data_IF_047256399052
#
_entry.id   IF_047256399052
#
_cell.length_a   1.000
_cell.length_b   1.000
_cell.length_c   1.000
_cell.angle_alpha   90.00
_cell.angle_beta   90.00
_cell.angle_gamma   90.00
#
_symmetry.space_group_name_H-M   'P 1'
#
loop_
_entity.id
_entity.type
_entity.pdbx_description
1 polymer ?
#
# COMPACT_ATOMS: atom_id res chain seq x y z
N UNK A 1 21.94 -31.31 12.00
CA UNK A 1 20.27 -30.77 12.31
C UNK A 1 19.76 -29.51 12.36
N UNK A 2 19.38 -28.77 11.47
CA UNK A 2 19.33 -27.50 11.56
C UNK A 2 17.95 -27.29 11.95
N UNK A 3 17.50 -26.14 12.07
CA UNK A 3 15.99 -25.30 12.07
C UNK A 3 16.17 -24.77 13.57
N UNK A 4 17.66 -24.14 14.18
CA UNK A 4 17.95 -23.57 15.34
C UNK A 4 17.53 -22.01 15.47
N UNK A 5 16.23 -21.82 16.14
CA UNK A 5 15.62 -20.43 16.33
C UNK A 5 16.42 -19.18 16.63
N UNK A 6 17.17 -19.81 17.35
CA UNK A 6 18.72 -19.18 17.77
C UNK A 6 19.73 -20.03 18.35
N UNK A 7 20.54 -20.16 17.61
CA UNK A 7 22.42 -20.72 18.49
C UNK A 7 23.13 -19.56 18.69
N UNK A 8 23.68 -19.87 19.74
CA UNK A 8 25.15 -19.38 20.08
C UNK A 8 26.76 -19.79 20.12
N UNK A 9 27.22 -19.28 18.82
CA UNK A 9 28.58 -20.27 18.84
C UNK A 9 29.67 -19.57 19.49
N UNK A 10 30.27 -20.54 20.22
CA UNK A 10 31.64 -20.01 20.98
C UNK A 10 32.39 -19.53 20.58
N UNK A 11 33.32 -18.91 21.13
CA UNK A 11 34.36 -18.00 20.57
C UNK A 11 36.04 -19.70 20.68
N UNK A 12 35.70 -20.45 19.66
CA UNK A 12 36.90 -21.40 19.48
C UNK A 12 37.93 -20.62 17.96
N UNK A 13 39.18 -20.99 18.72
CA UNK A 13 40.00 -20.26 17.34
C UNK A 13 40.10 -21.67 16.24
N UNK A 14 40.23 -21.27 15.10
CA UNK A 14 40.22 -22.00 13.67
C UNK A 14 39.05 -22.75 13.51
N UNK A 15 37.58 -22.95 14.16
CA UNK A 15 36.81 -23.70 14.28
C UNK A 15 35.88 -23.77 13.18
N UNK A 16 35.22 -24.51 12.61
CA UNK A 16 34.20 -24.21 11.63
C UNK A 16 32.89 -24.83 12.30
N UNK A 17 31.72 -24.07 11.48
CA UNK A 17 30.28 -24.62 12.54
C UNK A 17 29.39 -24.73 11.23
N UNK A 18 28.59 -25.81 11.52
CA UNK A 18 27.83 -26.06 10.31
C UNK A 18 26.26 -26.32 10.57
N UNK A 19 25.72 -25.71 10.16
CA UNK A 19 24.16 -25.72 10.88
C UNK A 19 23.01 -26.93 10.45
N UNK A 20 23.66 -26.88 8.93
CA UNK A 20 23.22 -28.08 7.93
C UNK A 20 22.16 -27.45 7.07
N UNK A 21 20.37 -27.72 7.41
CA UNK A 21 19.53 -27.71 6.91
C UNK A 21 18.60 -26.89 7.41
N UNK A 22 17.47 -26.07 7.03
CA UNK A 22 16.44 -25.75 7.74
C UNK A 22 16.47 -24.18 7.76
N UNK A 23 15.59 -23.44 7.83
CA UNK A 23 16.05 -21.77 8.29
C UNK A 23 17.04 -21.46 9.49
N UNK A 24 18.07 -21.44 9.82
CA UNK A 24 19.12 -21.44 10.78
C UNK A 24 18.73 -20.14 11.29
N UNK A 25 18.89 -19.49 12.45
CA UNK A 25 19.60 -18.09 13.48
C UNK A 25 20.82 -18.21 13.91
N UNK A 26 21.82 -17.81 13.96
CA UNK A 26 23.03 -17.61 14.78
C UNK A 26 23.44 -16.57 15.01
N UNK A 27 23.55 -16.27 16.53
CA UNK A 27 24.29 -15.47 16.93
C UNK A 27 25.55 -14.91 16.96
N UNK A 28 25.70 -14.13 16.41
CA UNK A 28 27.56 -13.52 16.05
C UNK A 28 27.31 -12.14 17.45
N UNK A 29 28.21 -12.91 18.21
CA UNK A 29 28.60 -11.54 19.67
C UNK A 29 30.55 -11.00 18.82
N UNK A 30 30.74 -10.17 19.39
CA UNK A 30 32.01 -10.12 19.20
C UNK A 30 33.40 -11.17 19.26
N UNK A 31 33.30 -11.44 18.01
CA UNK A 31 34.09 -12.69 18.18
C UNK A 31 36.27 -12.56 18.44
N UNK A 32 36.91 -13.06 19.33
CA UNK A 32 38.28 -12.76 19.61
C UNK A 32 39.02 -13.64 17.97
N UNK A 33 38.38 -14.53 17.51
CA UNK A 33 39.25 -15.90 17.17
C UNK A 33 39.30 -16.19 15.78
N UNK A 34 40.07 -16.22 14.88
CA UNK A 34 39.03 -17.05 13.42
C UNK A 34 38.07 -18.43 13.47
N UNK A 35 36.75 -17.29 13.21
CA UNK A 35 36.40 -18.64 12.47
C UNK A 35 35.34 -19.05 11.56
N UNK A 36 34.75 -20.06 11.00
CA UNK A 36 33.85 -20.29 9.91
C UNK A 36 32.64 -20.72 10.62
N UNK A 37 31.76 -20.22 10.05
CA UNK A 37 30.35 -20.48 10.07
C UNK A 37 29.53 -20.70 9.43
N UNK A 38 28.69 -21.66 8.63
CA UNK A 38 28.20 -22.20 7.58
C UNK A 38 26.77 -22.68 8.02
N UNK A 39 25.83 -21.56 7.36
CA UNK A 39 23.89 -21.98 7.33
C UNK A 39 24.10 -22.92 6.86
N UNK A 40 23.75 -23.17 5.42
CA UNK A 40 23.83 -24.70 4.95
C UNK A 40 23.01 -24.25 3.97
N UNK A 41 21.96 -24.97 3.80
CA UNK A 41 20.59 -25.18 2.82
C UNK A 41 19.15 -24.21 3.80
N UNK A 42 18.92 -23.50 3.45
CA UNK A 42 17.91 -22.85 4.30
C UNK A 42 17.83 -21.87 3.68
N UNK A 43 16.99 -20.94 4.82
CA UNK A 43 16.77 -19.26 4.72
C UNK A 43 17.46 -18.42 6.36
N UNK A 44 19.51 -18.71 6.10
CA UNK A 44 19.87 -18.61 7.17
C UNK A 44 19.79 -17.24 7.96
N UNK A 45 20.22 -16.62 8.61
CA UNK A 45 20.09 -15.26 9.47
C UNK A 45 21.06 -15.10 10.45
N UNK A 46 22.08 -14.43 10.34
CA UNK A 46 22.75 -14.04 11.59
C UNK A 46 22.23 -12.44 12.63
N UNK A 47 22.28 -12.98 13.73
CA UNK A 47 21.64 -12.24 14.90
C UNK A 47 22.63 -11.75 15.42
N UNK A 48 22.69 -10.25 15.28
CA UNK A 48 22.99 -9.23 15.88
C UNK A 48 22.77 -7.90 16.60
N UNK A 49 23.55 -7.50 17.40
CA UNK A 49 22.70 -6.21 17.65
C UNK A 49 22.84 -4.76 16.92
N UNK A 50 21.87 -3.81 16.77
CA UNK A 50 22.37 -2.84 16.34
C UNK A 50 23.71 -1.97 16.23
N UNK A 51 24.66 -2.44 17.13
CA UNK A 51 25.53 -1.40 17.63
C UNK A 51 26.51 -2.80 15.74
N UNK A 52 27.09 -3.70 16.68
CA UNK A 52 27.74 -4.80 15.32
C UNK A 52 26.76 -4.79 14.16
N UNK A 53 25.94 -4.82 13.80
CA UNK A 53 25.16 -4.57 12.25
C UNK A 53 25.70 -3.20 11.71
N UNK A 54 26.47 -1.79 12.33
CA UNK A 54 27.15 -0.89 11.77
C UNK A 54 28.44 -1.24 11.26
N UNK A 55 29.04 -1.90 12.47
CA UNK A 55 30.40 -2.31 12.30
C UNK A 55 30.81 -3.68 11.42
N UNK A 56 30.24 -4.30 11.49
CA UNK A 56 29.82 -5.75 10.68
C UNK A 56 30.78 -6.81 11.34
N UNK A 57 30.87 -8.09 10.40
CA UNK A 57 31.40 -9.39 11.31
C UNK A 57 32.76 -9.19 11.58
N UNK A 58 33.43 -8.29 10.84
CA UNK A 58 35.28 -8.54 10.35
C UNK A 58 35.61 -9.21 10.17
N UNK A 59 37.26 -9.17 10.22
CA UNK A 59 37.74 -10.24 9.05
C UNK A 59 38.09 -11.27 9.66
N UNK A 60 37.82 -11.87 10.89
CA UNK A 60 38.07 -12.82 11.84
C UNK A 60 36.96 -13.59 11.67
N UNK A 61 35.54 -13.28 11.34
CA UNK A 61 34.39 -14.53 11.04
C UNK A 61 34.13 -14.66 9.60
N UNK A 62 34.28 -15.84 9.13
CA UNK A 62 33.55 -16.06 7.72
C UNK A 62 32.71 -16.61 8.09
N UNK A 63 31.34 -15.75 7.07
CA UNK A 63 30.31 -16.17 7.11
C UNK A 63 29.84 -16.83 5.73
N UNK A 64 29.46 -18.27 5.43
CA UNK A 64 28.97 -18.95 4.17
C UNK A 64 27.85 -19.07 4.63
N UNK A 65 26.53 -19.25 2.68
CA UNK A 65 25.36 -19.45 3.27
C UNK A 65 24.69 -19.17 3.81
N UNK A 66 24.87 -17.73 4.32
CA UNK A 66 23.71 -16.85 5.24
C UNK A 66 22.94 -16.00 3.50
N UNK A 67 21.58 -15.84 4.06
CA UNK A 67 20.68 -14.86 3.22
C UNK A 67 20.72 -13.86 3.76
N UNK A 68 20.94 -13.15 5.27
CA UNK A 68 20.43 -11.99 6.07
C UNK A 68 20.93 -11.59 7.61
N UNK A 69 20.70 -10.41 7.78
CA UNK A 69 21.04 -9.98 9.07
C UNK A 69 19.68 -10.26 10.21
N UNK A 70 19.28 -10.47 11.22
CA UNK A 70 18.56 -10.28 12.34
C UNK A 70 18.61 -9.45 13.48
N UNK A 71 18.10 -7.96 13.48
CA UNK A 71 19.20 -7.38 14.11
C UNK A 71 18.66 -6.74 15.39
N UNK A 72 18.85 -6.87 16.56
CA UNK A 72 18.03 -6.58 17.94
C UNK A 72 18.20 -5.25 18.38
N UNK A 73 17.74 -4.59 19.46
CA UNK A 73 17.98 -3.48 19.90
C UNK A 73 17.84 -2.23 18.66
N UNK A 74 17.25 -1.35 19.37
CA UNK A 74 17.03 -0.10 18.52
C UNK A 74 18.29 0.54 17.44
N UNK A 75 17.66 0.88 16.46
CA UNK A 75 18.43 2.03 15.40
C UNK A 75 18.37 3.02 15.65
N UNK A 76 19.90 3.76 15.41
CA UNK A 76 20.31 5.05 15.97
C UNK A 76 20.57 5.65 14.69
N UNK A 77 20.82 6.84 14.38
CA UNK A 77 21.21 7.32 13.48
C UNK A 77 22.31 7.14 12.64
N UNK A 78 23.16 6.10 12.89
CA UNK A 78 24.57 5.74 12.44
C UNK A 78 24.33 4.36 11.23
N UNK A 79 24.15 4.86 10.27
CA UNK A 79 23.85 4.07 8.96
C UNK A 79 24.32 2.99 8.91
N UNK A 80 23.62 1.79 9.01
CA UNK A 80 24.17 0.45 8.81
C UNK A 80 24.74 0.21 6.78
N UNK A 81 25.57 -0.15 6.74
CA UNK A 81 26.66 -0.12 5.33
C UNK A 81 25.90 -1.78 5.05
N UNK A 82 25.23 -2.39 4.10
CA UNK A 82 25.28 -3.75 3.86
C UNK A 82 26.43 -4.33 2.84
N UNK A 83 27.54 -3.17 1.94
CA UNK A 83 28.54 -3.87 1.69
C UNK A 83 29.53 -4.62 2.65
N UNK A 84 29.44 -4.30 4.03
CA UNK A 84 29.82 -5.26 4.87
C UNK A 84 29.37 -6.60 5.51
N UNK A 85 28.41 -6.72 4.72
CA UNK A 85 27.45 -7.97 4.91
C UNK A 85 26.89 -8.00 3.44
N UNK A 86 27.67 -8.74 2.74
CA UNK A 86 28.01 -8.74 1.24
C UNK A 86 27.22 -9.97 0.26
N UNK A 87 26.33 -10.24 -0.11
CA UNK A 87 25.49 -11.25 -0.58
C UNK A 87 24.48 -11.05 0.47
N UNK A 88 24.25 -10.43 1.60
CA UNK A 88 22.94 -10.48 2.35
C UNK A 88 21.27 -9.75 1.72
N UNK A 89 20.86 -9.89 1.82
CA UNK A 89 19.17 -9.49 1.13
C UNK A 89 17.98 -9.43 1.72
N UNK A 90 18.15 -10.47 2.75
CA UNK A 90 16.80 -10.10 4.17
C UNK A 90 17.58 -9.82 5.51
N UNK A 91 16.73 -8.55 5.92
CA UNK A 91 17.14 -8.24 6.88
C UNK A 91 15.83 -8.20 7.86
N UNK A 92 15.68 -8.22 9.01
CA UNK A 92 14.81 -8.83 10.15
C UNK A 92 15.22 -7.88 10.82
N UNK A 93 14.24 -6.92 11.42
CA UNK A 93 14.60 -5.64 12.57
C UNK A 93 13.60 -6.13 13.62
N UNK A 94 14.22 -6.53 15.18
CA UNK A 94 12.99 -6.29 16.06
C UNK A 94 13.25 -6.25 17.01
N UNK A 95 14.11 -4.57 17.03
CA UNK A 95 14.47 -3.45 17.89
C UNK A 95 14.28 -4.18 19.19
N UNK A 96 13.74 -3.04 20.55
CA UNK A 96 14.05 -3.37 21.81
C UNK A 96 12.74 -3.77 22.27
N UNK A 97 12.17 -3.33 23.76
CA UNK A 97 10.86 -3.98 24.13
C UNK A 97 10.00 -2.57 23.33
N UNK A 98 10.43 -1.30 23.22
CA UNK A 98 9.77 -0.29 23.03
C UNK A 98 9.50 -0.34 21.66
N UNK A 99 10.62 -0.17 20.62
CA UNK A 99 10.25 0.20 19.60
C UNK A 99 11.32 -0.28 18.74
N UNK A 100 11.50 -0.27 17.36
CA UNK A 100 12.56 -0.58 16.00
C UNK A 100 13.77 0.51 16.30
N UNK A 101 13.14 1.97 15.91
CA UNK A 101 14.59 2.90 15.97
C UNK A 101 14.38 4.11 17.03
N UNK A 102 15.13 4.64 17.86
CA UNK A 102 15.60 5.73 18.36
C UNK A 102 16.01 7.04 17.85
N UNK A 103 15.79 6.71 16.25
CA UNK A 103 16.52 8.30 15.33
C UNK A 103 15.77 7.68 14.21
N UNK A 104 16.09 8.50 12.96
CA UNK A 104 15.99 8.25 11.68
C UNK A 104 17.11 7.01 11.74
N UNK A 105 16.78 5.53 10.97
CA UNK A 105 17.52 4.64 10.70
C UNK A 105 18.22 5.19 9.21
N UNK A 106 19.06 4.24 8.68
CA UNK A 106 19.71 4.43 7.01
C UNK A 106 19.76 3.13 7.08
N UNK A 107 19.94 2.26 5.88
CA UNK A 107 20.51 1.23 5.53
C UNK A 107 21.00 1.78 4.10
N UNK A 108 22.42 1.30 3.74
CA UNK A 108 23.17 2.04 2.81
C UNK A 108 23.41 0.57 2.05
N UNK A 109 23.67 0.58 0.57
CA UNK A 109 24.07 -0.68 0.16
C UNK A 109 23.50 -2.10 -0.09
N UNK A 110 22.05 -1.76 0.12
CA UNK A 110 20.91 -2.94 -0.36
C UNK A 110 21.09 -3.48 -1.67
N UNK A 111 20.42 -4.48 -1.62
CA UNK A 111 21.00 -5.41 -3.14
C UNK A 111 19.24 -5.56 -3.51
N UNK A 112 19.40 -4.63 -5.04
CA UNK A 112 17.86 -4.91 -5.26
C UNK A 112 17.22 -6.39 -5.29
N UNK A 113 15.68 -6.35 -4.59
CA UNK A 113 15.28 -7.39 -3.92
C UNK A 113 15.35 -7.52 -2.52
N UNK A 114 16.01 -6.84 -1.86
CA UNK A 114 15.88 -7.17 -0.35
C UNK A 114 14.93 -7.44 0.16
N UNK A 115 14.54 -8.10 1.36
CA UNK A 115 13.29 -7.96 1.92
C UNK A 115 13.55 -7.55 3.55
N UNK A 116 12.61 -6.26 3.89
CA UNK A 116 12.88 -6.05 5.03
C UNK A 116 11.94 -6.45 6.02
N UNK A 117 12.24 -6.82 6.93
CA UNK A 117 11.33 -7.45 8.04
C UNK A 117 11.07 -6.80 9.01
N UNK A 118 9.47 -6.16 9.63
CA UNK A 118 9.42 -5.53 10.69
C UNK A 118 8.96 -6.67 11.99
N UNK A 119 9.91 -6.91 12.96
CA UNK A 119 9.12 -8.01 13.40
C UNK A 119 8.86 -7.87 15.39
N UNK A 120 7.77 -8.04 15.00
CA UNK A 120 7.02 -7.20 16.63
C UNK A 120 6.75 -6.00 17.10
N UNK A 121 7.64 -4.81 16.27
CA UNK A 121 7.98 -3.77 16.75
C UNK A 121 7.53 -2.42 16.02
N UNK A 122 7.00 -1.51 16.21
CA UNK A 122 6.61 -0.44 15.30
C UNK A 122 7.97 0.62 14.90
N UNK A 123 8.21 0.99 13.73
CA UNK A 123 8.83 2.18 13.12
C UNK A 123 8.60 3.04 14.01
N UNK A 124 9.38 3.59 15.01
CA UNK A 124 9.03 5.46 15.62
C UNK A 124 9.35 6.60 14.82
N UNK A 125 10.32 6.06 13.77
CA UNK A 125 11.26 7.35 13.15
C UNK A 125 11.49 6.24 11.28
N UNK A 126 11.97 7.53 10.81
CA UNK A 126 12.09 6.85 9.31
C UNK A 126 13.08 5.66 9.16
N UNK A 127 13.12 4.68 8.27
CA UNK A 127 13.99 3.88 7.82
C UNK A 127 14.20 4.12 6.26
N UNK A 128 15.60 4.46 6.38
CA UNK A 128 16.01 4.94 4.77
C UNK A 128 16.55 3.83 4.39
N UNK A 129 16.29 3.34 3.17
CA UNK A 129 16.37 2.39 2.34
C UNK A 129 16.93 2.63 0.88
N UNK A 130 18.66 2.38 0.82
CA UNK A 130 19.04 2.67 -0.21
C UNK A 130 19.71 1.71 -1.14
N UNK A 131 19.00 1.19 -2.08
CA UNK A 131 19.39 0.19 -3.12
C UNK A 131 20.40 0.72 -3.54
N UNK A 132 21.83 -0.03 -3.77
CA UNK A 132 22.98 -0.29 -4.48
C UNK A 132 22.62 0.18 -5.78
N UNK A 133 23.08 1.46 -6.45
CA UNK A 133 23.08 1.92 -7.89
C UNK A 133 21.67 2.41 -8.49
N UNK A 134 20.75 2.76 -7.20
CA UNK A 134 19.12 2.64 -7.53
C UNK A 134 18.96 4.08 -8.29
N UNK A 135 19.83 5.51 -7.99
CA UNK A 135 19.65 6.09 -9.09
C UNK A 135 20.19 6.25 -10.69
N UNK A 136 20.44 4.75 -10.59
CA UNK A 136 20.92 4.10 -12.27
C UNK A 136 19.82 3.41 -12.60
N UNK A 137 19.36 2.24 -12.04
CA UNK A 137 18.79 1.80 -12.21
C UNK A 137 17.00 2.22 -12.90
N UNK A 138 16.41 1.24 -13.40
CA UNK A 138 14.92 1.63 -13.69
C UNK A 138 14.22 0.34 -13.11
N UNK A 139 14.15 -0.63 -12.32
CA UNK A 139 13.50 -1.51 -12.04
C UNK A 139 13.76 -1.70 -10.43
N UNK A 140 14.15 -1.23 -9.77
CA UNK A 140 14.71 -1.44 -8.47
C UNK A 140 13.48 -1.83 -7.65
N UNK A 141 13.45 -2.38 -6.52
CA UNK A 141 12.53 -3.37 -5.81
C UNK A 141 12.68 -3.68 -4.68
N UNK A 142 11.65 -3.32 -3.43
CA UNK A 142 12.47 -3.47 -2.38
C UNK A 142 10.77 -4.12 -1.62
N UNK A 143 11.06 -5.50 -0.92
CA UNK A 143 10.21 -5.75 -0.25
C UNK A 143 9.86 -5.49 1.75
N UNK A 144 8.79 -5.28 1.64
CA UNK A 144 8.52 -4.79 3.48
C UNK A 144 7.91 -5.96 3.98
N UNK A 145 8.17 -6.76 5.17
CA UNK A 145 6.86 -7.58 5.54
C UNK A 145 6.36 -6.75 6.78
N UNK A 146 5.69 -6.96 7.53
CA UNK A 146 5.24 -6.61 8.62
C UNK A 146 4.55 -7.73 9.39
N UNK A 147 5.25 -7.96 10.43
CA UNK A 147 4.80 -9.15 11.25
C UNK A 147 4.54 -8.46 12.58
N UNK A 148 3.55 -8.38 12.87
CA UNK A 148 3.35 -7.33 14.23
C UNK A 148 3.28 -8.59 15.47
N UNK A 149 3.37 -9.84 15.27
CA UNK A 149 3.37 -10.84 16.43
C UNK A 149 2.68 -10.52 17.53
N UNK A 150 2.14 -9.54 17.77
CA UNK A 150 1.05 -9.08 19.13
C UNK A 150 0.11 -7.80 18.43
N UNK A 151 -0.80 -7.74 19.05
CA UNK A 151 -1.67 -5.88 18.32
C UNK A 151 -1.83 -5.33 20.14
N UNK A 152 -2.31 -4.14 19.92
CA UNK A 152 -2.51 -3.28 20.96
C UNK A 152 -3.98 -2.92 20.40
N UNK A 153 -4.66 -2.45 21.62
CA UNK A 153 -6.16 -1.75 21.71
C UNK A 153 -6.38 -0.60 21.57
N UNK A 154 -7.27 0.49 20.66
CA UNK A 154 -6.93 1.76 21.20
C UNK A 154 -8.37 2.01 20.51
N UNK A 155 -9.66 2.08 21.31
CA UNK A 155 -10.87 2.45 21.72
C UNK A 155 -11.39 0.81 21.00
N UNK A 156 -12.47 1.10 19.75
CA UNK A 156 -12.57 -0.68 18.67
C UNK A 156 -11.21 -0.98 18.53
N UNK A 157 -10.33 -0.07 17.92
CA UNK A 157 -9.34 -0.40 16.75
C UNK A 157 -8.19 -1.99 17.34
N UNK A 158 -8.26 -2.76 16.71
CA UNK A 158 -6.66 -3.92 17.32
C UNK A 158 -5.55 -3.28 16.31
N UNK A 159 -4.51 -2.86 16.93
CA UNK A 159 -3.74 -2.06 15.77
C UNK A 159 -2.42 -2.86 15.84
N UNK A 160 -1.81 -3.67 15.07
CA UNK A 160 -0.91 -4.25 14.71
C UNK A 160 0.00 -3.46 14.56
N UNK A 161 1.51 -3.17 13.83
CA UNK A 161 2.40 -2.56 13.70
C UNK A 161 1.88 -0.90 12.66
N UNK A 162 1.56 -0.27 13.33
CA UNK A 162 1.41 1.22 12.78
C UNK A 162 2.64 2.21 13.12
N UNK A 163 3.13 2.28 12.14
CA UNK A 163 4.16 2.80 11.87
C UNK A 163 4.21 4.10 11.97
N UNK A 164 5.09 5.27 12.73
CA UNK A 164 5.07 6.32 12.85
C UNK A 164 6.04 7.47 11.34
N UNK A 165 7.08 6.50 11.44
CA UNK A 165 8.27 6.32 10.86
C UNK A 165 7.25 6.12 9.60
N UNK A 166 7.88 6.90 8.22
CA UNK A 166 8.14 6.50 6.68
C UNK A 166 9.12 5.33 6.44
N UNK A 167 8.84 4.23 5.56
CA UNK A 167 10.21 3.81 4.17
C UNK A 167 10.81 5.32 3.58
N UNK A 168 11.53 5.30 3.43
CA UNK A 168 12.18 6.59 2.90
C UNK A 168 12.81 5.74 1.91
N UNK A 169 12.35 5.79 0.05
CA UNK A 169 13.11 5.26 -0.95
C UNK A 169 12.82 6.00 -2.05
N UNK A 170 14.22 6.32 -2.24
CA UNK A 170 15.18 7.42 -3.40
C UNK A 170 15.38 6.32 -4.59
N UNK A 171 14.38 6.84 -5.64
CA UNK A 171 14.93 6.45 -6.72
C UNK A 171 14.71 4.32 -6.57
N UNK A 172 13.85 4.48 -6.48
CA UNK A 172 13.07 2.48 -5.96
C UNK A 172 11.83 2.91 -7.08
N UNK A 173 11.71 2.26 -7.77
CA UNK A 173 10.48 1.82 -8.90
C UNK A 173 9.43 1.07 -8.54
N UNK A 174 9.88 0.12 -7.63
CA UNK A 174 8.65 -1.06 -6.89
C UNK A 174 9.12 -1.00 -5.28
N UNK A 175 7.30 -1.57 -4.96
CA UNK A 175 7.60 -1.79 -3.53
C UNK A 175 6.86 -3.22 -3.63
N UNK A 176 7.05 -4.17 -2.63
CA UNK A 176 5.97 -5.79 -2.61
C UNK A 176 6.08 -5.40 -0.86
N UNK A 177 4.70 -5.70 -0.67
CA UNK A 177 4.18 -5.51 0.64
C UNK A 177 3.90 -6.78 1.32
N UNK A 178 4.17 -7.42 2.19
CA UNK A 178 3.53 -8.13 3.05
C UNK A 178 2.99 -7.88 4.40
N UNK A 179 1.71 -8.15 4.59
CA UNK A 179 0.88 -7.58 5.37
C UNK A 179 0.46 -8.71 6.21
N UNK A 180 1.37 -9.31 7.55
CA UNK A 180 1.18 -10.28 7.96
C UNK A 180 -0.27 -10.13 9.50
N UNK A 181 -1.24 -11.01 10.11
CA UNK A 181 -1.80 -10.71 11.59
C UNK A 181 -0.61 -11.04 12.48
N UNK A 182 -1.05 -10.40 13.40
CA UNK A 182 -0.16 -10.90 14.83
C UNK A 182 -0.39 -12.63 14.95
N UNK A 183 0.16 -13.26 15.67
CA UNK A 183 0.57 -14.76 15.72
C UNK A 183 -0.30 -15.92 16.49
N UNK A 184 -1.33 -15.08 16.53
CA UNK A 184 -2.76 -15.43 17.20
C UNK A 184 -3.55 -15.14 16.19
N UNK A 185 -3.21 -14.92 14.61
CA UNK A 185 -4.35 -14.66 13.96
C UNK A 185 -5.47 -13.96 14.04
N UNK A 186 -5.30 -12.90 14.82
CA UNK A 186 -6.75 -11.96 15.74
C UNK A 186 -7.28 -11.14 14.17
N UNK A 187 -8.39 -11.45 13.97
CA UNK A 187 -9.29 -11.38 12.68
C UNK A 187 -9.34 -9.43 13.10
N UNK A 188 -9.07 -8.85 12.09
CA UNK A 188 -9.07 -6.90 12.65
C UNK A 188 -7.96 -6.07 12.64
N UNK A 189 -6.96 -6.87 12.85
CA UNK A 189 -5.94 -6.13 13.14
C UNK A 189 -5.06 -5.62 11.84
N UNK A 190 -5.01 -4.31 12.56
CA UNK A 190 -4.76 -3.46 11.01
C UNK A 190 -2.88 -3.37 10.69
N UNK A 191 -2.24 -3.43 9.82
CA UNK A 191 -1.08 -2.93 10.11
C UNK A 191 -1.02 -1.29 8.90
N UNK A 192 -0.30 -0.63 9.35
CA UNK A 192 -0.17 0.67 8.60
C UNK A 192 1.35 0.66 8.12
N UNK A 193 1.44 0.56 6.60
CA UNK A 193 2.76 1.42 6.22
C UNK A 193 2.60 2.76 5.81
N UNK A 194 4.06 3.07 5.45
CA UNK A 194 3.98 4.63 4.77
C UNK A 194 5.65 4.40 4.21
N UNK A 195 5.22 5.26 3.35
CA UNK A 195 6.52 5.33 2.34
C UNK A 195 6.86 7.31 1.89
N UNK A 196 7.99 7.31 1.63
CA UNK A 196 8.03 8.51 0.86
C UNK A 196 9.28 8.56 0.30
N UNK A 197 9.57 9.99 -0.44
CA UNK A 197 11.36 9.86 -0.67
C UNK A 197 11.36 11.19 -0.25
N UNK A 198 12.83 11.45 -0.45
CA UNK A 198 13.85 12.81 0.03
C UNK A 198 13.63 14.16 -0.39
N UNK A 199 12.88 13.94 -2.08
CA UNK A 199 12.59 14.80 -2.70
C UNK A 199 11.58 14.08 -4.05
N UNK A 200 11.29 15.27 -4.60
CA UNK A 200 9.78 14.76 -6.02
C UNK A 200 10.69 14.20 -7.05
N UNK A 201 12.28 14.81 -7.19
CA UNK A 201 12.70 13.78 -8.24
C UNK A 201 13.14 12.30 -8.42
N UNK A 202 13.12 12.20 -6.97
CA UNK A 202 13.69 10.85 -6.48
C UNK A 202 12.51 10.15 -6.06
N UNK A 203 11.55 10.23 -5.73
CA UNK A 203 9.86 9.81 -5.65
C UNK A 203 9.27 9.42 -6.97
N UNK A 204 9.99 8.30 -7.72
CA UNK A 204 10.02 7.59 -8.93
C UNK A 204 9.20 6.13 -8.77
N UNK A 205 8.68 6.01 -7.73
CA UNK A 205 7.76 4.77 -6.90
C UNK A 205 6.40 4.55 -8.38
N UNK A 206 6.28 3.86 -8.75
CA UNK A 206 5.38 3.39 -9.56
C UNK A 206 4.65 1.95 -9.71
N UNK A 207 5.09 1.20 -9.02
CA UNK A 207 4.19 -0.21 -8.85
C UNK A 207 4.04 -0.48 -7.20
N UNK A 208 2.96 -1.02 -6.90
CA UNK A 208 3.43 -1.89 -5.22
C UNK A 208 1.96 -2.68 -5.62
N UNK A 209 2.61 -3.93 -4.98
CA UNK A 209 2.06 -5.04 -4.52
C UNK A 209 1.55 -5.35 -2.87
N UNK A 210 0.38 -5.95 -2.56
CA UNK A 210 -0.06 -5.75 -1.33
C UNK A 210 -0.51 -7.32 -1.14
N UNK A 211 -0.18 -8.29 -0.03
CA UNK A 211 -0.68 -9.51 0.42
C UNK A 211 -0.39 -9.66 1.71
N UNK A 212 -0.90 -10.57 2.05
CA UNK A 212 -1.29 -11.32 3.42
C UNK A 212 -2.64 -11.35 3.81
N UNK A 213 -2.60 -11.25 4.98
CA UNK A 213 -4.37 -11.47 5.94
C UNK A 213 -4.59 -10.49 7.03
N UNK A 214 -3.46 -9.50 7.23
CA UNK A 214 -3.77 -8.43 8.28
C UNK A 214 -4.49 -7.32 7.03
N UNK A 215 -5.22 -6.24 7.94
CA UNK A 215 -5.83 -5.25 7.51
C UNK A 215 -4.56 -4.25 7.16
N UNK A 216 -4.55 -3.53 5.97
CA UNK A 216 -3.50 -2.63 5.26
C UNK A 216 -3.78 -1.27 4.91
N UNK A 217 -3.57 -0.75 6.01
CA UNK A 217 -3.22 0.68 5.28
C UNK A 217 -2.56 1.03 4.79
N UNK A 218 -1.75 1.98 3.23
CA UNK A 218 -0.75 2.53 2.58
C UNK A 218 -0.98 3.81 2.60
N UNK A 219 0.31 4.12 2.97
CA UNK A 219 -0.13 6.10 2.49
C UNK A 219 1.34 6.32 2.29
N UNK A 220 0.94 7.24 1.32
CA UNK A 220 2.34 7.61 0.52
C UNK A 220 2.63 9.30 1.26
N UNK A 221 4.01 9.77 1.32
CA UNK A 221 3.85 10.81 1.63
C UNK A 221 4.12 11.65 0.27
N UNK A 222 4.51 12.99 0.30
CA UNK A 222 4.05 14.16 -0.77
C UNK A 222 5.35 13.90 -2.00
N UNK A 223 6.35 13.18 -1.48
CA UNK A 223 7.07 13.19 -2.50
C UNK A 223 6.78 12.28 -3.92
N UNK A 224 5.98 11.10 -3.58
CA UNK A 224 5.71 10.07 -4.25
C UNK A 224 4.14 10.69 -4.88
N UNK A 225 4.15 10.24 -6.19
CA UNK A 225 2.93 10.87 -7.37
C UNK A 225 3.01 10.54 -8.82
N UNK A 226 3.24 9.32 -8.41
CA UNK A 226 2.98 8.88 -9.50
C UNK A 226 2.69 7.67 -9.93
N UNK A 227 2.02 7.24 -9.29
CA UNK A 227 1.71 5.28 -8.52
C UNK A 227 0.88 5.16 -9.94
N UNK A 228 1.37 4.34 -10.86
CA UNK A 228 0.51 3.71 -11.89
C UNK A 228 -0.02 2.21 -11.63
N UNK A 229 0.66 1.71 -10.86
CA UNK A 229 -0.82 0.31 -10.24
C UNK A 229 -0.25 -0.16 -8.80
N UNK A 230 -1.36 0.25 -8.18
CA UNK A 230 -1.29 -0.78 -6.82
C UNK A 230 -2.28 -1.75 -6.50
N UNK A 231 -1.53 -3.01 -6.04
CA UNK A 231 -2.68 -4.63 -6.69
C UNK A 231 -2.38 -5.40 -5.19
N UNK A 232 -3.81 -4.96 -4.33
CA UNK A 232 -3.67 -5.44 -3.23
C UNK A 232 -4.25 -7.04 -3.59
N UNK A 233 -4.92 -7.96 -4.77
CA UNK A 233 -5.46 -8.13 -5.14
C UNK A 233 -5.31 -9.63 -4.14
N UNK A 234 -4.06 -9.97 -3.87
CA UNK A 234 -3.57 -11.07 -2.94
C UNK A 234 -3.68 -10.79 -1.43
N UNK A 235 -4.07 -9.85 -1.17
CA UNK A 235 -4.08 -9.65 0.34
C UNK A 235 -5.81 -9.72 1.05
N UNK A 236 -5.65 -10.92 1.93
CA UNK A 236 -6.92 -11.38 2.62
C UNK A 236 -7.51 -10.56 3.57
N UNK A 237 -6.84 -9.49 4.29
CA UNK A 237 -7.18 -8.40 4.89
C UNK A 237 -7.51 -7.10 4.55
N UNK A 238 -8.34 -6.81 5.19
CA UNK A 238 -9.10 -5.12 4.66
C UNK A 238 -8.33 -4.42 4.28
N UNK A 239 -8.34 -3.83 2.36
CA UNK A 239 -7.12 -2.77 1.99
C UNK A 239 -8.26 -1.06 2.56
N UNK A 240 -6.82 -0.38 2.79
CA UNK A 240 -7.43 0.95 2.87
C UNK A 240 -5.94 2.07 2.06
N UNK A 241 -6.40 2.41 1.08
CA UNK A 241 -5.90 3.44 0.39
C UNK A 241 -6.45 4.53 -0.30
N UNK A 242 -5.76 6.26 0.36
CA UNK A 242 -6.07 7.19 0.06
C UNK A 242 -5.04 7.71 -1.45
N UNK A 243 -5.74 8.09 -2.44
CA UNK A 243 -4.92 8.08 -3.48
C UNK A 243 -4.99 9.23 -4.00
N UNK A 244 -5.51 10.29 -3.32
CA UNK A 244 -5.09 12.30 -3.31
C UNK A 244 -3.72 12.47 -3.84
N UNK A 245 -3.60 12.97 -4.83
CA UNK A 245 -2.33 13.44 -5.52
C UNK A 245 -1.30 12.27 -5.70
N UNK A 246 -1.20 11.14 -5.25
CA UNK A 246 -0.20 10.05 -5.94
C UNK A 246 -0.27 9.37 -6.82
N UNK A 247 -1.71 9.70 -7.82
CA UNK A 247 -1.61 8.69 -9.12
C UNK A 247 -1.23 9.12 -10.23
N UNK A 248 -0.38 8.48 -10.95
CA UNK A 248 -0.49 9.23 -12.93
C UNK A 248 -1.29 8.63 -13.18
N UNK A 249 -1.87 9.63 -14.45
CA UNK A 249 -2.91 9.46 -15.40
C UNK A 249 -3.23 7.45 -15.91
N UNK A 250 -4.39 7.21 -15.84
CA UNK A 250 -4.35 5.93 -16.04
C UNK A 250 -4.41 4.64 -15.08
N UNK A 251 -3.98 4.98 -13.75
CA UNK A 251 -3.25 4.14 -12.87
C UNK A 251 -4.78 3.09 -12.57
N UNK A 252 -4.13 2.12 -11.88
CA UNK A 252 -5.17 0.68 -11.58
C UNK A 252 -4.68 0.67 -9.67
N UNK A 253 -6.00 0.37 -9.59
CA UNK A 253 -5.68 0.30 -8.06
C UNK A 253 -6.89 -0.99 -8.00
N UNK A 254 -6.45 -1.96 -7.39
CA UNK A 254 -7.27 -3.44 -7.15
C UNK A 254 -6.89 -3.37 -5.28
N UNK A 255 -8.62 -3.95 -5.04
CA UNK A 255 -8.74 -4.09 -3.50
C UNK A 255 -8.08 -5.32 -3.26
N UNK A 256 -8.34 -6.27 -2.32
CA UNK A 256 -8.59 -7.56 -1.57
C UNK A 256 -10.01 -8.14 -1.50
N UNK A 257 -9.86 -9.04 -1.02
CA UNK A 257 -10.93 -9.98 -0.34
C UNK A 257 -11.73 -9.69 0.81
N UNK A 258 -11.41 -8.57 1.26
CA UNK A 258 -12.54 -7.92 2.61
C UNK A 258 -13.62 -6.23 1.99
N UNK A 259 -13.61 -6.02 3.04
CA UNK A 259 -14.61 -4.86 2.45
C UNK A 259 -13.68 -3.38 2.79
N UNK A 260 -13.50 -3.67 1.51
CA UNK A 260 -11.90 -2.08 1.39
C UNK A 260 -12.37 -1.20 1.36
N UNK A 261 -11.53 0.23 1.15
CA UNK A 261 -11.86 1.52 1.55
C UNK A 261 -10.94 2.12 0.25
N UNK A 262 -11.15 2.63 -1.24
CA UNK A 262 -10.18 3.14 -2.13
C UNK A 262 -10.47 4.61 -2.33
N UNK A 263 -10.22 5.37 -2.01
CA UNK A 263 -10.17 6.77 -2.92
C UNK A 263 -9.30 6.74 -3.62
N UNK A 264 -10.21 7.38 -4.63
CA UNK A 264 -9.78 8.47 -6.44
C UNK A 264 -10.53 9.35 -6.49
N UNK A 265 -10.06 9.80 -7.43
CA UNK A 265 -11.10 11.15 -8.46
C UNK A 265 -11.36 11.33 -9.66
N UNK A 266 -12.88 11.19 -9.95
CA UNK A 266 -13.67 11.65 -10.98
C UNK A 266 -12.71 11.32 -12.16
N UNK A 267 -11.74 12.18 -12.18
CA UNK A 267 -10.59 12.57 -13.45
C UNK A 267 -9.56 12.54 -13.46
N UNK A 268 -9.01 10.59 -13.52
CA UNK A 268 -7.56 10.79 -13.90
C UNK A 268 -7.81 9.37 -15.08
N UNK A 269 -8.97 9.00 -15.39
CA UNK A 269 -8.95 7.42 -15.75
C UNK A 269 -8.46 6.17 -15.57
N UNK A 270 -9.10 6.80 -13.59
CA UNK A 270 -7.95 5.62 -12.85
C UNK A 270 -9.03 4.17 -12.94
N UNK A 271 -8.55 3.13 -13.17
CA UNK A 271 -9.17 1.59 -13.05
C UNK A 271 -8.75 1.06 -11.62
N UNK A 272 -10.33 0.42 -11.10
CA UNK A 272 -10.59 0.72 -9.90
C UNK A 272 -11.06 -0.97 -9.33
N UNK A 273 -11.22 -1.41 -8.99
CA UNK A 273 -11.26 -2.67 -8.74
C UNK A 273 -11.51 -2.97 -7.04
N UNK A 274 -12.99 -3.20 -6.66
CA UNK A 274 -13.05 -3.43 -5.60
C UNK A 274 -12.52 -4.82 -5.40
N UNK A 275 -12.66 -5.99 -5.78
CA UNK A 275 -12.23 -7.13 -5.42
C UNK A 275 -13.66 -7.82 -4.52
N UNK A 276 -13.57 -8.97 -3.96
CA UNK A 276 -14.58 -9.85 -2.93
C UNK A 276 -14.81 -8.59 -1.70
N UNK A 277 -16.08 -8.58 -1.69
CA UNK A 277 -16.21 -8.16 -0.03
C UNK A 277 -17.45 -6.96 -0.31
N UNK A 278 -17.94 -6.08 0.54
CA UNK A 278 -18.72 -4.51 0.47
C UNK A 278 -17.78 -3.85 0.58
N UNK A 279 -17.33 -2.97 -0.68
CA UNK A 279 -16.44 -2.48 -0.92
C UNK A 279 -16.90 -0.63 -0.88
N UNK A 280 -16.06 0.30 -0.38
CA UNK A 280 -16.53 1.45 -0.25
C UNK A 280 -15.47 2.26 -1.22
N UNK A 281 -15.81 2.81 -2.46
CA UNK A 281 -15.50 3.69 -3.70
C UNK A 281 -15.64 5.14 -3.16
N UNK A 282 -14.51 6.18 -2.59
CA UNK A 282 -14.46 6.96 -1.96
C UNK A 282 -14.08 8.34 -3.22
N UNK A 283 -15.45 8.53 -3.92
CA UNK A 283 -15.04 9.82 -4.81
C UNK A 283 -14.67 10.91 -4.10
N UNK A 284 -13.11 11.62 -4.08
CA UNK A 284 -12.97 12.74 -2.96
C UNK A 284 -13.10 14.05 -4.17
N UNK A 285 -12.82 14.43 -5.55
CA UNK A 285 -12.55 15.31 -6.62
C UNK A 285 -13.30 15.29 -7.59
N UNK A 286 -14.11 16.28 -7.66
CA UNK A 286 -14.85 16.44 -8.99
C UNK A 286 -13.84 16.73 -10.30
N UNK A 287 -14.59 17.02 -10.87
CA UNK A 287 -14.65 17.35 -12.30
C UNK A 287 -13.54 18.37 -12.54
N UNK A 288 -12.81 18.62 -13.64
CA UNK A 288 -12.32 20.12 -13.70
C UNK A 288 -13.36 20.46 -15.71
N UNK A 289 -14.93 21.34 -15.21
CA UNK A 289 -15.21 21.72 -16.01
C UNK A 289 -14.62 22.31 -17.61
N UNK A 290 -13.91 22.77 -17.43
CA UNK A 290 -12.77 23.45 -18.39
C UNK A 290 -11.86 22.09 -19.39
N UNK A 291 -11.39 21.25 -18.71
CA UNK A 291 -10.87 19.99 -18.88
C UNK A 291 -11.32 19.15 -19.21
N UNK A 292 -12.56 19.00 -18.84
CA UNK A 292 -13.07 17.47 -18.74
C UNK A 292 -13.71 16.86 -20.04
N UNK A 293 -13.49 15.79 -20.05
CA UNK A 293 -13.16 14.70 -20.94
C UNK A 293 -13.48 13.40 -20.67
N UNK A 294 -14.40 12.97 -21.31
CA UNK A 294 -14.95 11.32 -21.24
C UNK A 294 -14.25 10.39 -20.90
N UNK A 295 -13.28 10.30 -21.83
CA UNK A 295 -12.14 9.31 -21.49
C UNK A 295 -11.04 9.66 -20.29
N UNK A 296 -11.10 10.47 -19.32
CA UNK A 296 -10.34 10.85 -18.51
C UNK A 296 -11.61 10.18 -16.91
N UNK A 297 -12.95 9.95 -17.49
CA UNK A 297 -14.02 9.52 -16.10
C UNK A 297 -13.27 8.50 -15.82
N UNK A 298 -12.83 8.08 -14.31
CA UNK A 298 -12.35 6.77 -13.57
C UNK A 298 -13.73 5.72 -13.47
N UNK A 299 -12.90 4.35 -13.19
CA UNK A 299 -13.99 3.50 -13.88
C UNK A 299 -13.56 2.92 -12.68
N UNK A 300 -14.83 1.81 -12.02
CA UNK A 300 -15.26 1.23 -11.12
C UNK A 300 -15.59 0.44 -12.07
N UNK A 301 -14.98 -1.69 -12.12
CA UNK A 301 -15.20 -2.33 -12.81
C UNK A 301 -15.60 -3.80 -12.15
N UNK A 302 -16.35 -3.42 -10.92
CA UNK A 302 -16.79 -4.70 -10.43
C UNK A 302 -17.96 -4.15 -9.35
N UNK A 303 -18.37 -3.21 -9.38
CA UNK A 303 -19.31 -2.78 -8.72
C UNK A 303 -20.70 -3.29 -8.57
N UNK A 304 -20.80 -4.21 -7.60
CA UNK A 304 -21.77 -5.09 -6.89
C UNK A 304 -22.56 -5.20 -6.02
N UNK A 305 -23.41 -5.96 -5.09
CA UNK A 305 -24.73 -5.96 -4.39
C UNK A 305 -23.67 -5.62 -2.94
N UNK A 306 -23.94 -4.59 -2.35
CA UNK A 306 -23.12 -4.26 -0.90
C UNK A 306 -22.14 -3.37 -1.30
N UNK A 307 -21.85 -2.87 -2.59
CA UNK A 307 -20.70 -1.98 -2.92
C UNK A 307 -21.18 -0.46 -2.37
N UNK A 308 -20.38 0.01 -2.06
CA UNK A 308 -21.01 1.72 -1.58
C UNK A 308 -20.07 2.36 -2.91
N UNK A 309 -20.56 3.17 -3.36
CA UNK A 309 -19.76 5.08 -4.01
C UNK A 309 -20.44 5.90 -2.88
N UNK A 310 -18.87 6.32 -2.22
CA UNK A 310 -19.38 7.57 -1.18
C UNK A 310 -18.36 8.27 -2.22
N UNK A 311 -19.76 9.70 -2.03
CA UNK A 311 -19.19 10.88 -2.85
C UNK A 311 -18.90 12.13 -1.87
N UNK A 312 -17.95 12.95 -1.66
CA UNK A 312 -18.18 14.03 -1.06
C UNK A 312 -19.20 15.58 -1.13
N UNK A 313 -19.20 16.66 -0.23
CA UNK A 313 -19.60 17.68 -1.39
C UNK A 313 -20.33 18.76 -0.18
N UNK A 314 -20.92 19.89 -0.62
CA UNK A 314 -21.71 20.64 -0.08
C UNK A 314 -23.03 19.74 0.68
N UNK A 315 -23.56 20.24 2.05
CA UNK A 315 -24.50 19.46 3.03
C UNK A 315 -25.42 18.38 1.92
N UNK A 316 -25.46 17.37 1.93
CA UNK A 316 -26.29 16.10 1.53
C UNK A 316 -27.77 16.53 1.70
N UNK A 317 -28.33 16.59 0.04
CA UNK A 317 -30.15 16.81 0.90
C UNK A 317 -30.74 15.44 1.16
N UNK A 318 -31.42 15.28 1.81
CA UNK A 318 -32.39 13.62 1.84
C UNK A 318 -32.39 13.76 0.35
N UNK A 319 -32.27 12.16 0.06
CA UNK A 319 -32.52 11.50 -1.33
C UNK A 319 -32.86 10.78 -1.23
N UNK A 320 -33.85 9.61 -1.06
CA UNK A 320 -34.66 8.36 -1.28
C UNK A 320 -34.22 7.47 -2.04
N UNK A 321 -33.86 7.63 -3.60
CA UNK A 321 -33.52 7.01 -4.54
C UNK A 321 -33.05 7.92 -5.57
N UNK A 322 -31.58 6.72 -6.02
CA UNK A 322 -31.12 8.00 -7.14
C UNK A 322 -32.20 7.85 -8.30
N UNK A 323 -32.15 8.82 -8.92
CA UNK A 323 -32.69 9.62 -10.26
C UNK A 323 -32.42 8.95 -11.69
N UNK A 324 -33.27 8.08 -12.50
CA UNK A 324 -32.79 7.29 -13.51
C UNK A 324 -32.86 8.33 -14.78
N UNK A 325 -31.61 9.17 -15.70
CA UNK A 325 -32.00 9.78 -16.97
C UNK A 325 -32.08 8.72 -17.49
N UNK A 326 -32.94 8.70 -18.88
CA UNK A 326 -33.01 8.19 -19.97
C UNK A 326 -32.15 8.73 -20.90
N UNK A 327 -30.64 8.17 -21.50
CA UNK A 327 -30.20 9.05 -22.65
C UNK A 327 -30.79 9.13 -23.77
N UNK A 328 -30.29 10.24 -24.52
CA UNK A 328 -30.91 10.72 -26.00
C UNK A 328 -29.93 10.07 -27.13
N UNK A 329 -30.02 9.37 -28.14
CA UNK A 329 -29.69 8.77 -28.96
C UNK A 329 -29.01 9.76 -29.97
N UNK A 330 -29.74 11.11 -29.66
CA UNK A 330 -29.26 12.08 -30.77
C UNK A 330 -28.14 13.24 -30.22
N UNK A 331 -28.26 12.70 -28.43
CA UNK A 331 -27.03 13.64 -28.07
C UNK A 331 -25.56 12.74 -27.59
N UNK A 332 -24.22 13.63 -27.86
CA UNK A 332 -23.19 13.02 -27.45
C UNK A 332 -22.91 12.44 -25.90
N UNK A 333 -22.19 11.97 -25.68
CA UNK A 333 -21.81 11.45 -24.11
C UNK A 333 -21.42 12.69 -23.21
N UNK A 334 -20.99 14.05 -23.80
CA UNK A 334 -21.13 15.20 -22.97
C UNK A 334 -22.11 15.94 -22.45
N UNK A 335 -23.20 15.97 -24.00
CA UNK A 335 -24.38 16.51 -23.49
C UNK A 335 -25.46 15.62 -23.10
N UNK A 336 -25.53 14.11 -22.90
CA UNK A 336 -26.05 13.11 -22.04
C UNK A 336 -25.70 13.42 -20.38
N UNK A 337 -24.44 13.60 -20.46
CA UNK A 337 -23.96 13.95 -18.85
C UNK A 337 -24.65 15.74 -18.35
N UNK A 338 -24.53 16.33 -19.23
CA UNK A 338 -25.01 17.76 -18.67
C UNK A 338 -26.66 17.49 -18.18
N UNK A 339 -27.56 16.84 -19.25
CA UNK A 339 -28.61 16.26 -19.21
C UNK A 339 -28.80 15.88 -17.67
N UNK A 340 -28.25 14.87 -17.36
CA UNK A 340 -27.76 13.58 -16.44
C UNK A 340 -27.39 14.79 -14.72
N UNK A 341 -26.47 15.73 -14.85
CA UNK A 341 -26.65 16.43 -14.17
C UNK A 341 -28.09 17.88 -13.62
N UNK A 342 -28.10 18.17 -14.97
CA UNK A 342 -29.95 18.74 -14.44
C UNK A 342 -31.05 17.30 -14.03
N UNK A 343 -30.66 16.28 -14.74
CA UNK A 343 -31.75 15.60 -13.41
C UNK A 343 -31.84 15.14 -12.53
N UNK A 344 -30.31 15.07 -12.16
CA UNK A 344 -30.10 15.04 -10.49
C UNK A 344 -30.48 16.89 -9.75
N UNK A 345 -29.84 17.73 -10.61
CA UNK A 345 -30.31 19.04 -9.90
C UNK A 345 -29.85 19.15 -8.53
N UNK A 346 -30.11 20.55 -7.65
CA UNK A 346 -29.15 21.21 -6.70
C UNK A 346 -27.88 20.06 -6.18
N UNK A 347 -28.63 19.49 -5.88
CA UNK A 347 -27.39 18.18 -4.86
C UNK A 347 -27.36 16.97 -5.06
N UNK A 348 -28.75 16.30 -6.17
CA UNK A 348 -28.78 14.82 -5.80
C UNK A 348 -27.93 14.25 -7.14
N UNK A 349 -28.28 12.74 -6.80
CA UNK A 349 -27.58 11.83 -7.56
C UNK A 349 -28.43 11.20 -8.79
N UNK A 350 -27.37 11.18 -9.53
CA UNK A 350 -28.20 10.17 -11.35
C UNK A 350 -27.20 9.24 -11.53
N UNK A 351 -28.30 8.60 -12.58
CA UNK A 351 -27.38 7.29 -13.43
C UNK A 351 -27.84 7.82 -14.89
N UNK A 352 -27.07 7.47 -15.20
CA UNK A 352 -27.38 6.61 -16.67
C UNK A 352 -26.49 5.77 -17.74
N UNK A 353 -27.18 4.74 -18.53
CA UNK A 353 -26.43 4.06 -18.95
C UNK A 353 -25.94 4.15 -20.53
N UNK A 354 -24.49 4.34 -20.97
CA UNK A 354 -24.12 5.35 -21.86
C UNK A 354 -23.66 3.92 -22.95
N UNK A 355 -23.73 3.81 -24.06
CA UNK A 355 -23.19 3.02 -25.07
C UNK A 355 -22.06 4.05 -25.94
N UNK A 356 -20.55 3.69 -25.31
CA UNK A 356 -19.45 4.37 -26.50
C UNK A 356 -19.20 3.70 -27.56
N UNK A 357 -19.69 5.00 -28.69
CA UNK A 357 -19.15 4.56 -30.25
C UNK A 357 -18.08 4.30 -30.44
N UNK A 358 -17.10 4.64 -29.69
CA UNK A 358 -15.88 4.27 -29.99
C UNK A 358 -15.03 2.80 -29.63
N UNK A 359 -15.68 2.77 -28.19
CA UNK A 359 -15.27 1.31 -27.47
C UNK A 359 -16.22 0.21 -27.72
N UNK A 360 -17.36 0.60 -28.28
CA UNK A 360 -18.39 -0.54 -28.40
C UNK A 360 -18.51 -1.35 -27.01
N UNK A 361 -18.41 -0.19 -25.96
CA UNK A 361 -19.08 -0.52 -24.61
C UNK A 361 -20.43 -0.09 -24.45
N UNK A 362 -20.82 -0.90 -23.06
CA UNK A 362 -22.34 -0.14 -22.77
C UNK A 362 -21.90 -0.03 -20.92
N UNK A 363 -21.84 0.91 -20.84
CA UNK A 363 -21.53 1.20 -18.77
C UNK A 363 -22.23 2.11 -18.48
N UNK A 364 -22.83 2.12 -17.10
CA UNK A 364 -23.36 2.96 -16.37
C UNK A 364 -22.29 4.19 -15.83
N UNK A 365 -23.30 5.01 -16.00
CA UNK A 365 -22.33 6.34 -15.03
C UNK A 365 -23.41 7.16 -14.12
N UNK A 366 -22.28 7.18 -12.99
CA UNK A 366 -23.04 7.55 -11.50
C UNK A 366 -22.93 9.15 -11.31
N UNK A 367 -23.56 10.55 -11.22
CA UNK A 367 -23.28 11.71 -11.45
C UNK A 367 -24.13 12.04 -10.13
N UNK A 368 -23.08 12.90 -9.76
CA UNK A 368 -23.50 14.14 -8.58
C UNK A 368 -23.50 15.51 -8.73
N UNK A 369 -24.85 16.37 -9.28
CA UNK A 369 -24.35 17.55 -9.47
C UNK A 369 -24.29 18.57 -7.69
N UNK A 370 -23.83 19.93 -8.19
CA UNK A 370 -23.21 20.68 -7.29
C UNK A 370 -24.40 22.01 -7.58
N UNK A 371 -25.15 21.87 -8.22
CA UNK A 371 -26.16 23.35 -8.88
C UNK A 371 -27.40 22.58 -9.40
N UNK A 372 -28.74 23.43 -9.95
CA UNK A 372 -29.73 23.35 -10.18
C UNK A 372 -29.29 23.94 -11.63
N UNK A 373 -28.48 24.61 -12.33
CA UNK A 373 -28.36 25.16 -13.70
C UNK A 373 -27.34 24.07 -14.54
N UNK A 374 -27.65 23.30 -15.51
CA UNK A 374 -26.89 21.96 -16.54
C UNK A 374 -25.69 22.54 -16.87
N UNK A 375 -25.09 23.12 -16.04
CA UNK A 375 -23.41 23.73 -16.60
C UNK A 375 -22.54 23.54 -15.43
N UNK A 376 -21.74 21.92 -16.10
CA UNK A 376 -20.85 21.59 -15.20
C UNK A 376 -20.06 22.63 -14.09
N UNK A 377 -19.94 22.28 -13.17
CA UNK A 377 -18.77 22.60 -12.25
C UNK A 377 -17.55 22.29 -11.57
N UNK A 378 -16.64 22.47 -11.16
CA UNK A 378 -15.62 22.00 -9.73
C UNK A 378 -15.89 20.76 -8.87
N UNK A 379 -17.10 21.37 -8.58
CA UNK A 379 -18.27 20.29 -7.06
C UNK A 379 -19.02 19.07 -8.39
N UNK A 380 -19.19 19.21 -9.64
CA UNK A 380 -20.02 18.06 -10.07
C UNK A 380 -18.92 16.81 -9.71
N UNK A 381 -19.45 15.46 -9.79
CA UNK A 381 -18.56 14.44 -9.61
C UNK A 381 -18.99 13.55 -10.59
N UNK A 382 -18.27 12.64 -11.58
CA UNK A 382 -18.60 11.71 -12.16
C UNK A 382 -17.98 10.09 -12.02
N UNK A 383 -18.44 9.15 -12.15
CA UNK A 383 -17.71 7.63 -11.83
C UNK A 383 -18.53 6.89 -13.28
N UNK A 384 -17.15 6.17 -13.84
CA UNK A 384 -18.21 5.03 -14.37
C UNK A 384 -18.37 3.89 -13.70
N UNK A 385 -19.33 3.01 -13.86
CA UNK A 385 -19.04 1.86 -13.24
C UNK A 385 -19.15 0.59 -14.88
N UNK A 386 -18.00 -0.22 -14.79
CA UNK A 386 -18.55 -1.02 -16.05
C UNK A 386 -19.54 -1.98 -16.20
N UNK A 387 -20.19 -2.25 -17.47
CA UNK A 387 -21.31 -2.67 -17.98
C UNK A 387 -22.52 -2.15 -17.67
N UNK A 388 -23.78 -2.45 -17.64
CA UNK A 388 -25.21 -1.80 -17.41
C UNK A 388 -25.56 -2.17 -16.11
N UNK A 389 -25.41 -1.56 -15.22
CA UNK A 389 -25.90 -1.80 -13.95
C UNK A 389 -27.08 -0.69 -13.57
N UNK A 390 -28.14 -1.82 -13.12
CA UNK A 390 -29.18 -1.17 -12.53
C UNK A 390 -29.23 -0.31 -11.43
N UNK A 391 -29.65 0.68 -10.64
CA UNK A 391 -29.01 1.32 -9.51
C UNK A 391 -30.67 2.00 -9.14
N UNK A 392 -32.06 1.33 -10.07
CA UNK A 392 -33.44 1.70 -9.45
C UNK A 392 -33.63 1.21 -7.96
N UNK A 393 -32.52 -0.05 -7.59
CA UNK A 393 -33.14 0.09 -6.26
C UNK A 393 -31.89 0.00 -5.28
N UNK A 394 -31.00 0.63 -5.65
CA UNK A 394 -29.77 1.45 -4.64
C UNK A 394 -30.40 2.24 -3.72
N UNK A 395 -29.81 2.23 -2.38
CA UNK A 395 -30.49 2.88 -1.03
C UNK A 395 -29.12 3.94 -1.14
N UNK A 396 -29.82 5.68 -0.76
CA UNK A 396 -29.08 6.54 -0.79
C UNK A 396 -29.08 7.15 0.70
N UNK A 397 -27.72 7.28 1.54
CA UNK A 397 -27.71 7.89 2.87
C UNK A 397 -27.21 8.63 2.82
N UNK A 398 -26.69 9.23 3.76
CA UNK A 398 -26.05 10.46 4.23
C UNK A 398 -25.35 10.51 5.37
N UNK A 399 -23.82 10.28 5.28
CA UNK A 399 -22.27 10.32 6.70
C UNK A 399 -22.11 11.64 6.96
N UNK A 400 -22.30 12.56 7.75
CA UNK A 400 -22.16 14.31 7.76
C UNK A 400 -22.36 14.51 6.61
N UNK A 401 -21.79 15.28 5.46
CA UNK A 401 -21.84 16.10 4.70
C UNK A 401 -21.52 15.20 3.00
N UNK A 402 -20.71 13.37 3.14
CA UNK A 402 -20.55 12.23 1.95
C UNK A 402 -22.42 11.88 1.88
N UNK A 403 -22.47 12.13 0.25
CA UNK A 403 -23.79 11.17 -0.53
C UNK A 403 -23.07 9.18 -0.23
N UNK A 404 -24.43 8.53 0.71
CA UNK A 404 -23.30 7.23 0.34
C UNK A 404 -24.93 6.44 -1.12
N UNK A 405 -23.91 5.47 -1.81
CA UNK A 405 -24.84 5.40 -2.70
C UNK A 405 -24.15 3.34 -2.47
N UNK A 406 -25.69 2.85 -2.60
CA UNK A 406 -25.42 1.26 -1.69
C UNK A 406 -25.76 0.26 -2.71
N UNK A 407 -25.52 -0.58 -3.44
CA UNK A 407 -26.38 -1.05 -4.33
C UNK A 407 -27.30 -2.79 -3.79
#
# INVERSE_FOLDING_TARGET
TGNFENLKVGNVANSTVKLGSGDDVVELTATTDKQTIDGGAGTDLVSVNSSLAVTGAGDIVTLNNFEGLKISGQIGATAIDMAKWTGFSHITLVGDSSALTSANATFNNLLNNSTITLEGKKADHNITLNIKDAATGTNDTVNIVLDPKTFTVSGSDKIGLNNAGNFVIDDIENVNITSNLDTEKTEGVKNTVKFNATADAKGVLTNATIKGDADTEVIFGSNIKKIKALDASALEGKFTFDSTAHLADKAVIKGGAKDDTITFASTMATTVTGGAGKDTFVINKGIDPVTFAASKTSTITDFTKGDTIKIGGLAATTQDKIVKYEVSGSLDFANNFKEALKAAGDKKVAYFTYRDPDANSTDTYVVKSHGDDAVADEHDYIVKLSGAIDLSNATITTSGNDTLITL
#
